data_IF_989850185652
#
_entry.id   IF_989850185652
#
_cell.length_a   1.000
_cell.length_b   1.000
_cell.length_c   1.000
_cell.angle_alpha   90.00
_cell.angle_beta   90.00
_cell.angle_gamma   90.00
#
_symmetry.space_group_name_H-M   'P 1'
#
loop_
_entity.id
_entity.type
_entity.pdbx_description
1 polymer ?
#
# COMPACT_ATOMS: atom_id res chain seq x y z
N UNK A 1 8.32 -20.60 3.00
CA UNK A 1 8.84 -22.38 2.06
C UNK A 1 10.18 -22.82 2.22
N UNK A 2 10.95 -21.86 1.56
CA UNK A 2 12.77 -22.42 1.46
C UNK A 2 13.65 -22.12 2.53
N UNK A 3 13.37 -21.47 3.65
CA UNK A 3 13.93 -21.26 5.27
C UNK A 3 13.09 -22.62 5.76
N UNK A 4 11.75 -22.76 5.87
CA UNK A 4 11.28 -24.59 6.40
C UNK A 4 12.08 -25.59 5.94
N UNK A 5 12.53 -25.38 4.40
CA UNK A 5 12.84 -26.75 3.78
C UNK A 5 14.40 -26.52 4.21
N UNK A 6 15.32 -25.61 4.65
CA UNK A 6 16.53 -25.52 4.97
C UNK A 6 16.83 -26.08 6.30
N UNK A 7 15.90 -25.36 7.55
CA UNK A 7 15.47 -25.98 8.83
C UNK A 7 15.22 -27.38 8.41
N UNK A 8 14.34 -27.95 8.05
CA UNK A 8 13.73 -29.50 7.95
C UNK A 8 15.35 -30.05 7.51
N UNK A 9 16.18 -29.39 6.26
CA UNK A 9 17.30 -30.42 5.72
C UNK A 9 18.63 -30.32 6.87
N UNK A 10 18.42 -29.47 7.46
CA UNK A 10 19.64 -29.00 9.08
C UNK A 10 19.69 -29.71 9.65
N UNK A 11 18.05 -30.15 10.35
CA UNK A 11 17.47 -30.48 11.70
C UNK A 11 17.66 -31.88 10.93
N UNK A 12 17.81 -32.59 9.88
CA UNK A 12 17.82 -34.18 9.40
C UNK A 12 19.33 -34.26 9.38
N UNK A 13 20.11 -33.51 9.77
CA UNK A 13 21.36 -34.06 9.82
C UNK A 13 22.15 -33.88 10.85
N UNK A 14 21.78 -32.40 11.55
CA UNK A 14 22.47 -32.26 12.94
C UNK A 14 21.52 -32.73 14.40
N UNK A 15 20.23 -33.24 13.72
CA UNK A 15 18.96 -33.25 15.25
C UNK A 15 18.56 -32.04 15.44
N UNK A 16 17.19 -32.18 15.98
CA UNK A 16 16.17 -30.88 16.29
C UNK A 16 16.82 -29.55 17.19
N UNK A 17 17.58 -28.77 16.40
CA UNK A 17 18.67 -28.02 16.77
C UNK A 17 17.80 -25.97 16.41
N UNK A 18 17.34 -26.29 15.35
CA UNK A 18 16.61 -24.92 14.40
C UNK A 18 14.96 -25.43 14.96
N UNK A 19 14.51 -24.03 14.95
CA UNK A 19 12.60 -24.35 15.16
C UNK A 19 12.67 -23.80 13.58
N UNK A 20 11.71 -24.50 13.34
CA UNK A 20 10.62 -24.39 12.22
C UNK A 20 9.90 -23.02 12.38
N UNK A 21 10.32 -21.82 11.12
CA UNK A 21 9.43 -20.96 11.20
C UNK A 21 8.16 -20.78 10.68
N UNK A 22 7.30 -20.38 11.20
CA UNK A 22 5.82 -20.30 10.40
C UNK A 22 5.68 -18.93 9.67
N UNK A 23 4.98 -19.12 8.89
CA UNK A 23 4.57 -17.44 7.67
C UNK A 23 3.73 -16.65 8.47
N UNK A 24 4.15 -15.36 9.11
CA UNK A 24 3.16 -14.45 9.19
C UNK A 24 2.59 -13.70 8.20
N UNK A 25 1.39 -13.63 7.62
CA UNK A 25 0.58 -13.16 7.03
C UNK A 25 -0.06 -11.80 7.40
N UNK A 26 -0.14 -10.47 6.44
CA UNK A 26 -1.02 -9.72 7.18
C UNK A 26 -2.61 -10.53 6.93
N UNK A 27 -3.15 -9.61 8.27
CA UNK A 27 -4.90 -9.79 8.58
C UNK A 27 -5.78 -9.23 7.33
N UNK A 28 -5.29 -8.48 6.54
CA UNK A 28 -6.09 -7.36 5.86
C UNK A 28 -5.32 -8.53 4.28
N UNK A 29 -6.00 -9.19 3.52
CA UNK A 29 -5.46 -9.65 2.26
C UNK A 29 -5.26 -8.82 1.38
N UNK A 30 -5.75 -7.55 0.98
CA UNK A 30 -5.62 -6.92 0.37
C UNK A 30 -4.24 -5.83 0.75
N UNK A 31 -3.48 -6.19 1.47
CA UNK A 31 -2.58 -5.80 1.61
C UNK A 31 -1.21 -7.30 1.04
N UNK A 32 -1.81 -8.37 0.84
CA UNK A 32 -0.63 -9.57 0.40
C UNK A 32 -0.14 -9.29 -1.09
N UNK A 33 -0.59 -8.08 -1.88
CA UNK A 33 -0.27 -7.61 -2.79
C UNK A 33 -0.94 -6.95 -3.72
N UNK A 34 -0.15 -5.41 -3.67
CA UNK A 34 -0.87 -4.36 -4.34
C UNK A 34 -0.51 -4.11 -5.61
N UNK A 35 -1.55 -3.90 -6.90
CA UNK A 35 -1.15 -3.76 -8.16
C UNK A 35 0.10 -2.54 -8.30
N UNK A 36 0.57 -1.92 -9.51
CA UNK A 36 0.73 -0.96 -10.06
C UNK A 36 -0.34 0.16 -9.85
N UNK A 37 0.21 1.69 -10.22
CA UNK A 37 -0.03 2.57 -10.68
C UNK A 37 -1.45 2.44 -11.98
N UNK A 38 -0.56 1.36 -12.56
CA UNK A 38 -1.41 1.10 -14.31
C UNK A 38 -2.60 0.19 -14.01
N UNK A 39 -2.55 -0.63 -12.95
CA UNK A 39 -3.65 -1.89 -12.90
C UNK A 39 -3.47 -2.51 -13.27
N UNK A 40 -2.48 -2.71 -13.84
CA UNK A 40 -2.40 -3.75 -14.99
C UNK A 40 -1.16 -5.11 -14.29
N UNK A 41 -0.32 -4.64 -13.93
CA UNK A 41 0.71 -5.18 -13.18
C UNK A 41 1.07 -4.97 -11.93
N UNK A 42 1.77 -6.01 -11.31
CA UNK A 42 2.96 -6.01 -10.34
C UNK A 42 3.59 -4.68 -9.64
N UNK A 43 3.25 -3.62 -8.74
CA UNK A 43 4.46 -3.02 -8.63
C UNK A 43 5.91 -3.48 -9.00
N UNK A 44 6.41 -2.46 -9.93
CA UNK A 44 8.09 -2.58 -9.98
C UNK A 44 8.58 -1.24 -10.44
N UNK A 45 10.00 -1.01 -9.94
CA UNK A 45 10.71 -0.11 -10.29
C UNK A 45 11.24 0.07 -12.20
N UNK A 46 10.85 -1.05 -12.53
CA UNK A 46 11.17 -1.06 -14.02
C UNK A 46 10.06 -0.55 -14.34
N UNK A 47 8.68 -0.97 -14.30
CA UNK A 47 7.71 0.04 -15.24
C UNK A 47 7.56 1.36 -14.78
N UNK A 48 8.15 1.95 -13.75
CA UNK A 48 7.25 3.51 -13.21
C UNK A 48 6.16 3.15 -12.61
N UNK A 49 5.03 1.82 -12.14
CA UNK A 49 4.62 2.13 -11.75
C UNK A 49 4.41 2.16 -10.24
N UNK A 50 4.99 2.64 -9.33
CA UNK A 50 5.18 2.49 -8.16
C UNK A 50 4.83 3.58 -7.40
N UNK A 51 4.68 3.73 -6.12
CA UNK A 51 4.53 4.73 -5.15
C UNK A 51 5.38 4.28 -4.24
N UNK A 52 6.70 5.05 -4.12
CA UNK A 52 7.72 4.93 -3.30
C UNK A 52 7.66 5.31 -1.72
N UNK A 53 8.06 4.86 -0.63
CA UNK A 53 8.16 5.63 0.85
C UNK A 53 8.85 6.61 0.70
N UNK A 54 9.56 7.03 -0.15
CA UNK A 54 10.39 8.26 -0.39
C UNK A 54 9.33 9.61 -1.16
N UNK A 55 8.75 8.99 -1.83
CA UNK A 55 7.88 9.77 -2.51
C UNK A 55 7.74 10.82 -1.82
N UNK A 56 7.90 12.45 -2.55
CA UNK A 56 7.42 13.77 -1.74
C UNK A 56 5.76 13.85 -2.14
N UNK A 57 5.22 14.30 -0.96
CA UNK A 57 3.74 14.83 -1.52
C UNK A 57 3.05 15.08 -2.71
N UNK A 58 3.67 16.05 -3.50
CA UNK A 58 3.53 15.97 -5.22
C UNK A 58 3.63 15.34 -6.19
N UNK A 59 4.34 14.02 -5.72
CA UNK A 59 4.65 12.70 -6.48
C UNK A 59 3.87 11.81 -6.27
N UNK A 60 3.43 11.88 -5.38
CA UNK A 60 2.59 10.81 -4.63
C UNK A 60 1.21 11.19 -5.45
N UNK A 61 0.65 12.27 -5.29
CA UNK A 61 -0.58 13.05 -5.73
C UNK A 61 0.03 13.11 -7.12
N UNK A 62 0.78 13.26 -7.93
CA UNK A 62 0.60 13.12 -9.45
C UNK A 62 0.04 11.58 -9.47
N UNK A 63 0.84 10.52 -9.01
CA UNK A 63 0.77 8.97 -9.28
C UNK A 63 -0.67 8.51 -9.07
N UNK A 64 -1.08 9.38 -8.24
CA UNK A 64 -2.91 8.45 -7.22
C UNK A 64 -3.13 9.29 -8.44
N UNK A 65 -3.31 10.77 -8.91
CA UNK A 65 -4.32 10.95 -9.98
C UNK A 65 -4.44 10.57 -11.50
N UNK A 66 -2.81 10.21 -11.71
CA UNK A 66 -2.91 9.28 -13.08
C UNK A 66 -2.96 7.88 -12.88
N UNK A 67 -3.14 7.09 -11.54
CA UNK A 67 -4.11 5.72 -11.56
C UNK A 67 -4.94 5.11 -12.37
N UNK A 68 -4.57 4.55 -12.99
CA UNK A 68 -6.21 2.96 -13.91
C UNK A 68 -6.73 3.58 -13.18
N UNK A 69 -8.71 3.60 -13.66
CA UNK A 69 -9.64 3.61 -13.50
C UNK A 69 -10.43 2.72 -14.56
N UNK A 70 -11.70 2.84 -14.10
CA UNK A 70 -12.82 1.82 -14.93
C UNK A 70 -12.90 2.33 -16.56
N UNK A 71 -12.49 2.04 -17.85
CA UNK A 71 -12.27 2.67 -18.99
C UNK A 71 -13.61 2.76 -19.43
N UNK A 72 -14.71 2.73 -18.47
CA UNK A 72 -16.35 2.08 -19.20
C UNK A 72 -16.85 3.72 -18.22
N UNK A 73 -16.29 4.45 -17.31
CA UNK A 73 -16.91 5.02 -16.28
C UNK A 73 -16.32 5.92 -16.85
N UNK A 74 -17.03 6.83 -18.16
CA UNK A 74 -17.09 8.08 -18.43
C UNK A 74 -17.04 9.47 -17.92
N UNK A 75 -18.45 8.99 -17.39
CA UNK A 75 -19.43 10.19 -17.01
C UNK A 75 -19.28 10.31 -15.58
N UNK A 76 -19.52 11.09 -14.70
CA UNK A 76 -20.07 10.71 -13.10
C UNK A 76 -21.24 10.03 -13.13
N UNK A 77 -21.91 10.02 -13.72
CA UNK A 77 -23.16 9.32 -14.11
C UNK A 77 -23.29 8.46 -14.42
N UNK A 78 -22.31 7.77 -14.83
CA UNK A 78 -22.24 5.88 -15.16
C UNK A 78 -21.84 4.88 -14.50
N UNK A 79 -22.34 4.20 -13.83
CA UNK A 79 -21.87 3.07 -12.86
C UNK A 79 -20.55 2.52 -13.29
N UNK A 80 -19.77 2.64 -11.77
CA UNK A 80 -18.02 2.59 -12.34
C UNK A 80 -17.80 0.86 -11.75
N UNK A 81 -16.65 0.24 -12.08
CA UNK A 81 -16.42 -1.02 -11.49
C UNK A 81 -15.50 -0.96 -10.46
N UNK A 82 -15.82 -1.16 -9.11
CA UNK A 82 -14.50 -1.62 -7.96
C UNK A 82 -13.53 -2.37 -8.21
N UNK A 83 -14.23 -3.88 -8.39
CA UNK A 83 -13.15 -5.00 -9.08
C UNK A 83 -12.03 -5.07 -9.26
N UNK A 84 -11.16 -5.05 -9.26
CA UNK A 84 -9.54 -4.82 -10.27
C UNK A 84 -9.11 -3.17 -10.53
N UNK A 85 -10.11 -2.94 -9.59
CA UNK A 85 -9.51 -1.02 -10.15
C UNK A 85 -8.52 -0.56 -8.85
N UNK A 86 -7.56 -0.14 -9.26
CA UNK A 86 -6.26 0.10 -8.14
C UNK A 86 -6.42 0.84 -7.46
N UNK A 87 -7.23 2.30 -7.50
CA UNK A 87 -7.84 2.98 -6.39
C UNK A 87 -8.80 2.43 -5.34
N UNK A 88 -9.49 1.50 -5.68
CA UNK A 88 -10.63 0.75 -4.32
C UNK A 88 -9.28 -0.30 -3.84
N UNK A 89 -8.15 -1.03 -4.81
CA UNK A 89 -7.67 -1.41 -3.99
C UNK A 89 -6.69 -1.36 -2.64
N UNK A 90 -6.47 -0.07 -3.01
CA UNK A 90 -5.15 0.55 -1.95
C UNK A 90 -5.80 1.43 -1.07
N UNK A 91 -7.34 1.94 -1.41
CA UNK A 91 -8.42 2.12 -0.15
C UNK A 91 -9.00 0.83 0.65
N UNK A 92 -8.37 -0.29 0.70
CA UNK A 92 -9.10 -1.55 0.75
C UNK A 92 -7.93 -1.67 1.68
N UNK A 93 -6.83 -1.45 1.24
CA UNK A 93 -5.31 -1.79 1.91
C UNK A 93 -4.97 -0.89 3.17
N UNK A 94 -5.36 0.67 2.96
CA UNK A 94 -4.99 1.63 3.64
C UNK A 94 -5.73 2.65 4.46
N UNK A 95 -7.05 2.40 3.77
CA UNK A 95 -7.88 3.24 4.25
C UNK A 95 -8.69 2.53 5.91
N UNK A 96 -8.64 3.80 6.73
CA UNK A 96 -9.85 3.61 7.86
C UNK A 96 -10.82 3.90 7.85
N UNK A 97 -12.08 3.43 9.12
CA UNK A 97 -13.39 4.65 8.47
C UNK A 97 -13.42 5.88 9.67
N UNK A 98 -12.70 6.36 10.45
CA UNK A 98 -12.03 7.28 11.05
C UNK A 98 -11.48 8.35 9.93
N UNK A 99 -11.23 7.95 9.28
CA UNK A 99 -10.80 8.99 8.01
C UNK A 99 -11.80 9.63 7.51
N UNK A 100 -13.20 8.95 7.05
CA UNK A 100 -14.12 9.52 6.33
C UNK A 100 -14.62 10.80 7.31
N UNK A 101 -14.67 10.63 8.25
CA UNK A 101 -14.98 11.65 8.96
C UNK A 101 -14.48 13.42 8.51
N UNK A 102 -13.21 13.06 7.99
CA UNK A 102 -11.78 14.13 7.77
C UNK A 102 -11.78 14.36 6.54
N UNK A 103 -11.84 14.14 5.72
CA UNK A 103 -11.73 13.92 4.33
C UNK A 103 -13.01 13.27 3.24
N UNK A 104 -13.84 12.87 3.93
CA UNK A 104 -15.12 12.74 2.93
C UNK A 104 -16.31 12.56 3.99
N UNK A 105 -16.50 12.86 4.45
CA UNK A 105 -17.95 13.23 6.00
C UNK A 105 -19.19 12.67 5.18
N UNK A 106 -19.14 13.15 4.05
CA UNK A 106 -20.61 12.47 3.34
C UNK A 106 -20.80 10.78 3.38
N UNK A 107 -19.57 10.15 3.64
CA UNK A 107 -19.61 8.38 4.24
C UNK A 107 -19.45 8.68 5.46
N UNK A 108 -19.79 7.50 5.79
CA UNK A 108 -19.01 6.55 7.15
C UNK A 108 -18.07 5.49 7.06
N UNK A 109 -18.32 4.92 6.28
CA UNK A 109 -17.44 3.71 5.91
C UNK A 109 -17.09 3.82 3.98
N UNK A 110 -15.56 2.39 3.88
CA UNK A 110 -15.33 2.81 2.48
C UNK A 110 -16.52 1.92 1.50
N UNK A 111 -17.80 1.17 2.48
CA UNK A 111 -18.43 0.28 1.56
C UNK A 111 -19.43 0.98 0.80
N UNK A 112 -20.10 2.32 1.70
CA UNK A 112 -20.67 3.24 1.19
C UNK A 112 -20.21 3.78 -0.13
N UNK A 113 -18.79 4.12 0.17
CA UNK A 113 -18.19 4.36 -1.07
C UNK A 113 -18.19 3.71 -2.14
N UNK A 114 -18.01 2.81 -2.33
CA UNK A 114 -17.86 1.39 -3.11
C UNK A 114 -19.57 1.64 -3.79
N UNK A 115 -20.34 1.00 -2.83
CA UNK A 115 -21.96 1.43 -3.01
C UNK A 115 -22.28 2.28 -4.00
N UNK A 116 -21.79 3.82 -4.02
CA UNK A 116 -21.99 4.92 -4.97
C UNK A 116 -21.29 4.66 -5.74
N UNK A 117 -19.87 4.43 -5.55
CA UNK A 117 -19.49 4.55 -6.96
C UNK A 117 -20.08 3.34 -8.38
N UNK A 118 -20.31 2.21 -7.34
CA UNK A 118 -21.31 1.55 -8.31
C UNK A 118 -22.35 1.39 -9.17
N UNK A 119 -23.46 2.46 -7.95
CA UNK A 119 -24.36 2.99 -8.60
C UNK A 119 -24.44 3.91 -9.42
N UNK A 120 -23.40 4.65 -9.95
CA UNK A 120 -23.21 5.86 -10.32
C UNK A 120 -23.11 7.00 -9.41
N UNK A 121 -23.07 8.02 -10.17
CA UNK A 121 -23.13 9.48 -9.41
C UNK A 121 -21.66 9.86 -8.70
N UNK A 122 -20.18 8.64 -8.52
CA UNK A 122 -19.41 9.45 -8.06
C UNK A 122 -18.33 9.34 -9.02
N UNK A 123 -17.94 10.47 -9.53
CA UNK A 123 -16.44 10.65 -10.51
C UNK A 123 -15.10 10.22 -9.62
N UNK A 124 -14.36 9.75 -10.66
CA UNK A 124 -12.81 9.08 -10.20
C UNK A 124 -11.97 10.21 -9.46
N UNK A 125 -11.83 11.79 -10.02
CA UNK A 125 -11.26 12.16 -9.41
C UNK A 125 -11.30 12.74 -7.67
N UNK A 126 -12.73 12.50 -7.56
CA UNK A 126 -13.09 12.54 -6.24
C UNK A 126 -12.57 11.37 -5.60
N UNK A 127 -12.43 10.05 -5.63
CA UNK A 127 -11.93 8.86 -5.46
C UNK A 127 -10.54 8.89 -5.12
N UNK A 128 -10.51 9.45 -6.26
CA UNK A 128 -8.28 9.51 -6.24
C UNK A 128 -7.77 10.66 -5.06
N UNK A 129 -8.67 11.75 -5.11
CA UNK A 129 -8.52 12.52 -4.11
C UNK A 129 -8.02 12.33 -2.72
N UNK A 130 -9.28 11.71 -2.36
CA UNK A 130 -10.07 10.70 -0.89
C UNK A 130 -8.64 9.93 -0.74
N UNK A 131 -8.28 8.59 -1.96
CA UNK A 131 -7.11 7.93 -1.35
C UNK A 131 -5.76 8.60 -1.18
N UNK A 132 -5.56 10.03 -2.25
CA UNK A 132 -4.32 10.78 -2.21
C UNK A 132 -4.26 11.49 -0.13
N UNK A 133 -5.36 11.90 0.03
CA UNK A 133 -5.44 11.52 1.81
C UNK A 133 -5.17 10.94 2.52
N UNK A 134 -5.15 9.69 2.10
CA UNK A 134 -5.61 8.62 2.84
C UNK A 134 -3.61 8.16 2.82
N UNK A 135 -3.34 7.94 1.41
CA UNK A 135 -1.62 7.80 1.30
C UNK A 135 -0.50 8.77 2.09
N UNK A 136 -1.13 10.26 1.96
CA UNK A 136 -0.41 11.28 2.37
C UNK A 136 -0.30 11.38 4.29
N UNK A 137 -1.46 10.95 5.23
CA UNK A 137 -1.50 10.76 6.42
C UNK A 137 -0.78 9.01 6.53
N UNK A 138 -0.42 8.09 5.84
CA UNK A 138 0.42 7.07 6.35
C UNK A 138 1.79 7.25 5.64
N UNK A 139 2.22 8.11 5.03
CA UNK A 139 3.01 8.60 4.12
C UNK A 139 3.71 9.41 5.27
N UNK A 140 3.71 10.45 5.33
CA UNK A 140 3.73 12.19 6.11
C UNK A 140 4.62 11.00 7.34
N UNK A 141 4.34 10.76 8.11
CA UNK A 141 5.23 9.97 9.58
C UNK A 141 6.63 9.35 8.82
N UNK A 142 6.69 8.54 7.58
CA UNK A 142 7.60 8.02 7.38
C UNK A 142 8.90 8.93 6.64
N UNK A 143 8.14 9.63 5.85
CA UNK A 143 9.26 10.90 5.33
C UNK A 143 9.74 11.45 6.00
N UNK A 144 8.78 12.11 7.41
CA UNK A 144 9.70 12.67 8.19
C UNK A 144 10.78 11.97 9.06
N UNK A 145 10.30 11.45 10.00
CA UNK A 145 11.13 10.09 10.23
C UNK A 145 12.94 10.26 9.35
N UNK A 146 12.36 9.86 7.68
CA UNK A 146 13.43 9.77 7.01
C UNK A 146 14.29 10.68 6.73
N UNK A 147 13.58 11.77 7.06
CA UNK A 147 14.43 13.06 7.03
C UNK A 147 15.39 13.33 8.37
N UNK A 148 14.54 13.07 9.28
CA UNK A 148 15.90 12.89 10.90
C UNK A 148 17.11 12.59 10.90
N UNK A 149 16.83 10.83 10.51
CA UNK A 149 17.61 9.83 9.62
C UNK A 149 18.60 10.26 8.90
N UNK A 150 18.33 11.12 8.39
CA UNK A 150 19.38 11.63 6.82
C UNK A 150 20.19 12.41 7.63
N UNK A 151 19.92 13.47 8.59
CA UNK A 151 20.94 14.04 9.42
C UNK A 151 21.47 13.35 10.03
N UNK A 152 21.54 12.07 10.73
CA UNK A 152 22.13 10.96 11.20
C UNK A 152 22.78 9.92 10.68
N UNK A 153 23.60 10.18 9.04
CA UNK A 153 24.16 9.18 8.53
C UNK A 153 24.94 8.21 9.66
N UNK A 154 26.10 9.02 10.40
CA UNK A 154 27.09 8.22 11.47
C UNK A 154 26.41 7.14 12.36
N UNK A 155 25.44 7.10 12.70
CA UNK A 155 24.72 6.90 13.38
C UNK A 155 23.82 5.44 13.03
N UNK A 156 23.31 5.62 11.42
CA UNK A 156 22.71 4.58 10.94
C UNK A 156 23.59 3.47 11.25
N UNK A 157 25.20 4.06 10.33
CA UNK A 157 26.11 3.24 10.44
C UNK A 157 26.78 2.37 11.64
N UNK A 158 26.51 2.79 13.04
CA UNK A 158 26.90 2.27 13.78
C UNK A 158 25.38 1.09 14.30
N UNK A 159 24.23 1.29 13.90
CA UNK A 159 23.40 0.17 14.09
C UNK A 159 23.62 -0.66 13.30
N UNK A 160 23.71 -0.64 11.99
CA UNK A 160 23.98 -1.37 10.86
C UNK A 160 25.00 -2.67 10.97
N UNK A 161 26.34 -2.05 12.28
CA UNK A 161 27.33 -2.53 12.54
C UNK A 161 26.96 -3.61 13.47
N UNK A 162 25.84 -2.32 14.30
CA UNK A 162 25.96 -3.88 15.45
C UNK A 162 25.13 -4.91 14.90
N UNK A 163 24.26 -4.53 14.20
CA UNK A 163 23.30 -5.69 13.51
C UNK A 163 23.96 -6.75 12.81
N UNK A 164 24.90 -6.52 11.93
CA UNK A 164 25.30 -7.67 11.55
C UNK A 164 27.01 -8.75 12.36
N UNK A 165 27.05 -8.01 14.05
CA UNK A 165 27.69 -8.52 15.27
C UNK A 165 26.77 -9.76 15.56
N UNK A 166 25.42 -9.71 15.39
CA UNK A 166 24.23 -10.23 16.35
C UNK A 166 23.25 -11.17 15.31
#
# INVERSE_FOLDING_TARGET
EQTKEIVRKFNSVYGDTLVEPDILLPDNKACLRLPGTDGKAKMSKSLNNCIYLSDPEEEVRKKVMSMFTDPNHLQVSDPGQVEGNPVFIYLDAFCKDDMFAEYLPEYSCLQELKDHYTRGGLGDVKVKKFLNNVLQEQLSPIRTSRKEWEQRIPDIYEILHLSLIH
#
